data_IF_861343752404
#
_entry.id   IF_861343752404
#
_cell.length_a   1.000
_cell.length_b   1.000
_cell.length_c   1.000
_cell.angle_alpha   90.00
_cell.angle_beta   90.00
_cell.angle_gamma   90.00
#
_symmetry.space_group_name_H-M   'P 1'
#
loop_
_entity.id
_entity.type
_entity.pdbx_description
1 polymer ?
#
# COMPACT_ATOMS: atom_id res chain seq x y z
N UNK A 1 -2.12 13.57 -8.71
CA UNK A 1 -1.98 12.49 -9.51
C UNK A 1 -3.18 11.31 -8.97
N UNK A 2 -3.31 10.50 -9.60
CA UNK A 2 -4.53 9.15 -9.40
C UNK A 2 -3.42 7.98 -8.25
N UNK A 3 -3.73 7.96 -7.14
CA UNK A 3 -3.45 7.23 -6.34
C UNK A 3 -3.64 5.20 -6.99
N UNK A 4 -4.25 5.10 -7.83
CA UNK A 4 -4.86 3.86 -8.21
C UNK A 4 -5.23 3.84 -9.42
N UNK A 5 -4.05 4.12 -10.59
CA UNK A 5 -4.44 4.20 -12.08
C UNK A 5 -4.58 3.22 -12.70
N UNK A 6 -5.21 2.59 -13.50
CA UNK A 6 -5.64 1.32 -14.12
C UNK A 6 -4.46 0.33 -14.19
N UNK A 7 -3.55 0.58 -14.41
CA UNK A 7 -2.48 -0.38 -14.35
C UNK A 7 -1.87 -1.23 -13.23
N UNK A 8 -2.07 -0.39 -12.33
CA UNK A 8 -2.12 -0.99 -10.89
C UNK A 8 -2.59 -1.67 -10.12
N UNK A 9 -3.95 -0.79 -10.74
CA UNK A 9 -5.36 -1.97 -10.21
C UNK A 9 -5.44 -3.10 -10.70
N UNK A 10 -4.72 -3.18 -12.19
CA UNK A 10 -4.75 -4.82 -13.12
C UNK A 10 -3.61 -5.42 -12.33
N UNK A 11 -2.58 -5.02 -11.80
CA UNK A 11 -1.51 -5.77 -10.91
C UNK A 11 -1.47 -5.92 -9.86
N UNK A 12 -2.64 -5.86 -9.00
CA UNK A 12 -2.68 -6.30 -7.67
C UNK A 12 -3.62 -7.60 -7.62
N UNK A 13 -3.40 -8.42 -7.03
CA UNK A 13 -4.17 -10.17 -7.13
C UNK A 13 -5.22 -9.24 -6.33
N UNK A 14 -6.35 -10.26 -6.17
CA UNK A 14 -7.19 -10.75 -5.17
C UNK A 14 -7.03 -11.21 -3.94
N UNK A 15 -7.61 -10.59 -2.95
CA UNK A 15 -8.14 -10.61 -1.38
C UNK A 15 -7.47 -11.92 -1.38
N UNK A 16 -7.19 -12.41 -0.52
CA UNK A 16 -6.66 -13.65 0.07
C UNK A 16 -6.22 -14.79 -0.91
N UNK A 17 -5.22 -14.08 -1.98
CA UNK A 17 -4.59 -14.70 -3.07
C UNK A 17 -3.37 -15.49 -2.91
N UNK A 18 -2.84 -14.14 -1.66
CA UNK A 18 -1.36 -14.70 -1.38
C UNK A 18 -1.78 -15.23 0.58
N UNK A 19 -2.64 -15.37 0.84
CA UNK A 19 -2.96 -15.96 2.23
C UNK A 19 -1.89 -17.23 2.37
N UNK A 20 -1.51 -17.05 3.96
CA UNK A 20 -0.37 -17.72 4.24
C UNK A 20 0.64 -17.98 3.85
N UNK A 21 0.79 -16.78 2.74
CA UNK A 21 2.56 -16.71 2.41
C UNK A 21 3.07 -15.68 3.59
N UNK A 22 4.73 -16.14 4.35
CA UNK A 22 4.81 -15.11 4.89
C UNK A 22 5.66 -13.87 4.75
N UNK A 23 5.87 -13.60 3.21
CA UNK A 23 6.09 -12.95 2.65
C UNK A 23 5.88 -12.63 1.06
N UNK A 24 4.64 -12.14 1.24
CA UNK A 24 3.82 -11.78 0.15
C UNK A 24 4.41 -10.63 -0.56
N UNK A 25 3.77 -10.70 -2.14
CA UNK A 25 4.40 -9.85 -3.17
C UNK A 25 3.95 -8.58 -3.23
N UNK A 26 4.13 -7.24 -2.28
CA UNK A 26 4.13 -6.07 -2.86
C UNK A 26 4.07 -5.47 -4.03
N UNK A 27 3.16 -4.98 -4.33
CA UNK A 27 2.61 -4.57 -5.87
C UNK A 27 2.36 -2.68 -5.70
N UNK A 28 2.18 -2.47 -4.72
CA UNK A 28 2.25 -0.91 -4.78
C UNK A 28 2.35 -0.23 -3.40
N UNK A 29 3.38 1.05 -3.33
CA UNK A 29 3.42 1.47 -2.12
C UNK A 29 2.38 3.16 -1.98
N UNK A 30 2.28 3.26 -0.73
CA UNK A 30 1.90 4.68 -0.74
C UNK A 30 3.12 4.96 0.59
N UNK A 31 2.51 6.60 0.97
CA UNK A 31 3.20 7.22 1.48
C UNK A 31 3.10 8.73 2.03
N UNK A 32 3.16 8.86 3.12
CA UNK A 32 2.69 10.38 3.69
C UNK A 32 4.38 10.94 3.40
N UNK A 33 3.90 12.40 2.37
CA UNK A 33 5.38 12.70 2.15
C UNK A 33 5.91 13.97 3.64
N UNK A 34 4.62 14.15 4.42
CA UNK A 34 5.30 15.03 5.56
C UNK A 34 5.28 14.31 6.88
N UNK A 35 5.01 12.76 6.94
CA UNK A 35 5.06 11.88 7.93
C UNK A 35 5.93 10.53 7.37
N UNK A 36 6.01 9.93 8.92
CA UNK A 36 6.48 8.56 8.92
C UNK A 36 5.88 7.29 8.47
N UNK A 37 4.36 7.74 7.75
CA UNK A 37 3.31 6.71 7.44
C UNK A 37 3.36 5.53 6.23
N UNK A 38 3.75 5.08 5.88
CA UNK A 38 3.84 3.92 4.95
C UNK A 38 3.15 2.60 4.34
N UNK A 39 2.22 2.49 3.59
CA UNK A 39 1.42 1.62 2.78
C UNK A 39 1.86 0.52 2.24
N UNK A 40 2.68 -0.88 2.39
CA UNK A 40 2.90 -1.50 1.24
C UNK A 40 1.24 -2.61 0.66
N UNK A 41 0.83 -2.28 -0.25
CA UNK A 41 -0.38 -2.80 -0.87
C UNK A 41 0.23 -4.35 -1.27
N UNK A 42 -0.62 -5.54 -1.34
CA UNK A 42 -0.24 -6.99 -1.59
C UNK A 42 -0.98 -7.46 -2.36
N UNK A 43 -2.12 -6.72 -2.22
CA UNK A 43 -3.64 -7.42 -2.78
C UNK A 43 -4.85 -6.55 -2.54
N UNK A 44 -5.82 -6.28 -4.12
CA UNK A 44 -6.83 -5.63 -3.44
C UNK A 44 -7.99 -6.04 -4.50
N UNK A 45 -9.32 -5.33 -4.21
CA UNK A 45 -9.95 -5.80 -5.07
C UNK A 45 -11.46 -4.77 -4.99
N UNK A 46 -12.33 -4.82 -5.87
CA UNK A 46 -13.75 -3.67 -5.75
C UNK A 46 -14.04 -4.01 -4.53
N UNK A 47 -14.55 -3.06 -3.87
CA UNK A 47 -15.80 -3.12 -2.85
C UNK A 47 -16.55 -2.32 -2.77
N UNK A 48 -17.84 -2.54 -3.20
CA UNK A 48 -19.21 -1.04 -3.57
C UNK A 48 -18.47 -0.43 -4.64
N UNK A 49 -18.40 0.29 -4.27
CA UNK A 49 -17.92 1.81 -4.78
C UNK A 49 -16.30 2.21 -4.48
N UNK A 50 -15.86 1.59 -3.90
CA UNK A 50 -14.61 2.15 -3.57
C UNK A 50 -13.40 0.54 -3.64
N UNK A 51 -12.61 0.89 -3.03
CA UNK A 51 -11.28 -0.27 -3.51
C UNK A 51 -10.48 -0.76 -1.93
N UNK A 52 -10.97 -2.05 -2.05
CA UNK A 52 -9.94 -2.22 -0.77
C UNK A 52 -8.51 -3.25 -1.06
N UNK A 53 -8.02 -2.47 -0.01
CA UNK A 53 -6.39 -3.05 -0.27
C UNK A 53 -6.21 -4.12 0.81
N UNK A 54 -5.57 -5.00 0.86
CA UNK A 54 -5.06 -5.71 2.31
C UNK A 54 -2.98 -5.76 1.98
N UNK A 55 -2.54 -5.08 3.36
CA UNK A 55 -1.20 -5.33 2.93
C UNK A 55 -0.64 -4.39 3.95
N UNK A 56 0.93 -4.35 4.29
CA UNK A 56 1.58 -4.13 5.57
C UNK A 56 1.80 -2.38 5.35
N UNK A 57 1.43 -2.02 7.05
CA UNK A 57 1.06 -1.07 7.22
C UNK A 57 2.27 -0.61 8.06
N UNK A 58 3.50 0.79 7.81
CA UNK A 58 4.26 1.16 8.95
C UNK A 58 3.45 2.63 9.45
N UNK A 59 3.41 2.84 10.59
CA UNK A 59 2.87 3.46 10.90
C UNK A 59 3.45 4.06 12.61
N UNK A 60 2.75 4.17 13.47
CA UNK A 60 3.44 3.98 15.13
C UNK A 60 3.81 2.41 15.61
N UNK A 61 2.72 1.48 14.59
CA UNK A 61 3.23 0.22 15.25
C UNK A 61 3.33 -0.23 13.44
N UNK A 62 3.60 -1.52 13.10
CA UNK A 62 3.84 -2.18 12.31
C UNK A 62 2.70 -3.56 11.92
N UNK A 63 1.92 -3.59 11.03
CA UNK A 63 0.61 -4.45 11.63
C UNK A 63 0.50 -4.22 9.75
N UNK A 64 -0.17 -5.43 9.99
CA UNK A 64 -0.93 -6.02 8.73
C UNK A 64 -2.66 -5.92 8.63
N UNK A 65 -3.00 -5.25 7.46
CA UNK A 65 -4.31 -4.60 7.37
C UNK A 65 -5.35 -4.55 6.28
N UNK A 66 -6.19 -3.97 6.32
CA UNK A 66 -7.12 -3.69 5.64
C UNK A 66 -6.88 -2.51 5.55
N UNK A 67 -6.88 -1.33 4.31
CA UNK A 67 -7.48 -0.20 4.26
C UNK A 67 -8.01 0.37 2.90
N UNK A 68 -8.73 1.32 2.63
CA UNK A 68 -9.89 1.89 1.32
C UNK A 68 -9.28 3.12 0.94
N UNK A 69 -9.43 2.59 -0.81
CA UNK A 69 -8.67 3.78 -1.81
C UNK A 69 -9.31 5.50 -1.28
N UNK A 70 -10.81 5.38 -0.85
CA UNK A 70 -11.00 6.28 -0.57
C UNK A 70 -10.77 7.55 1.32
N UNK A 71 -9.65 6.20 1.88
CA UNK A 71 -9.50 6.62 3.23
C UNK A 71 -8.44 7.05 2.94
N UNK A 72 -7.21 6.45 1.55
CA UNK A 72 -5.92 7.18 1.42
C UNK A 72 -6.27 8.45 0.79
N UNK A 73 -6.60 8.51 -0.37
CA UNK A 73 -7.21 9.76 -1.09
C UNK A 73 -7.37 10.92 0.01
N UNK A 74 -8.69 10.66 1.50
CA UNK A 74 -8.82 11.71 2.07
C UNK A 74 -8.25 12.03 3.45
N UNK A 75 -6.94 11.33 3.49
CA UNK A 75 -6.14 11.07 4.84
C UNK A 75 -5.18 12.45 4.65
N UNK A 76 -4.96 12.82 5.26
CA UNK A 76 -3.87 14.32 5.47
C UNK A 76 -2.78 14.37 6.11
N UNK A 77 -1.50 14.33 6.18
CA UNK A 77 -0.32 14.27 7.33
C UNK A 77 -0.31 16.00 8.11
N UNK A 78 0.63 15.43 8.88
CA UNK A 78 0.90 16.62 10.09
C UNK A 78 0.90 18.15 9.15
N UNK A 79 1.29 18.52 7.91
CA UNK A 79 1.43 19.48 7.50
C UNK A 79 0.17 19.68 6.21
N UNK A 80 -0.57 18.54 6.28
CA UNK A 80 -1.43 19.08 5.63
C UNK A 80 -1.04 18.28 4.02
N UNK A 81 -0.72 17.45 3.54
CA UNK A 81 -0.25 17.10 2.69
C UNK A 81 -0.89 15.56 1.98
N UNK A 82 -1.22 15.31 1.24
CA UNK A 82 -1.91 14.48 1.00
C UNK A 82 -0.74 13.02 1.20
N UNK A 83 -1.35 11.86 1.09
CA UNK A 83 -0.77 11.00 0.49
C UNK A 83 -0.30 10.59 -0.89
N UNK A 84 0.78 10.02 -1.05
CA UNK A 84 1.09 9.89 -2.30
C UNK A 84 1.32 8.75 -2.51
N UNK A 85 1.54 8.22 -4.42
CA UNK A 85 1.79 6.45 -4.71
C UNK A 85 3.69 6.93 -4.72
N UNK A 86 4.14 6.05 -4.59
CA UNK A 86 5.28 6.18 -5.49
C UNK A 86 5.69 5.70 -6.42
N UNK A 87 6.46 6.08 -7.65
CA UNK A 87 6.08 5.92 -8.99
C UNK A 87 7.46 5.21 -9.22
N UNK A 88 8.30 5.30 -8.53
CA UNK A 88 9.65 4.45 -8.53
C UNK A 88 9.72 3.18 -8.30
N UNK A 89 8.54 2.55 -7.46
CA UNK A 89 8.11 1.16 -6.76
C UNK A 89 8.38 0.12 -7.81
N UNK A 90 9.32 -1.05 -7.27
CA UNK A 90 9.71 -2.17 -7.96
C UNK A 90 8.99 -3.11 -7.16
N UNK A 91 8.26 -4.00 -7.35
CA UNK A 91 7.32 -4.87 -6.81
C UNK A 91 8.40 -6.30 -6.47
N UNK A 92 7.74 -6.22 -5.10
CA UNK A 92 8.65 -8.01 -4.96
C UNK A 92 8.38 -8.49 -3.49
N UNK A 93 9.13 -9.52 -2.83
CA UNK A 93 8.91 -9.68 -1.74
C UNK A 93 8.71 -8.70 -0.61
N UNK A 94 7.57 -8.97 0.82
CA UNK A 94 8.16 -7.57 1.35
C UNK A 94 9.56 -7.51 2.03
N UNK A 95 10.18 -8.55 2.38
CA UNK A 95 11.35 -9.07 3.08
C UNK A 95 12.16 -7.98 2.55
N UNK A 96 12.37 -8.03 0.78
CA UNK A 96 13.47 -7.48 0.09
C UNK A 96 12.43 -6.44 -0.25
N UNK A 97 11.47 -5.81 -0.18
CA UNK A 97 11.07 -4.43 0.02
C UNK A 97 11.15 -3.43 0.80
N UNK A 98 11.22 -4.12 1.78
CA UNK A 98 11.80 -3.41 3.28
C UNK A 98 13.56 -3.26 3.54
N UNK A 99 13.95 -4.33 2.94
CA UNK A 99 15.67 -4.17 2.85
C UNK A 99 16.14 -3.24 2.07
N UNK A 100 14.96 -3.34 0.82
CA UNK A 100 15.97 -2.51 -0.02
C UNK A 100 15.37 -0.50 0.09
N UNK A 101 14.71 -0.47 1.06
CA UNK A 101 13.69 0.75 1.73
C UNK A 101 14.76 1.06 3.06
N UNK A 102 15.58 -0.01 3.88
CA UNK A 102 16.16 0.43 4.65
C UNK A 102 15.22 0.04 5.67
N UNK A 103 14.34 -0.58 5.62
CA UNK A 103 13.61 -0.87 7.23
C UNK A 103 12.93 -2.14 7.45
N UNK A 104 13.65 -2.85 7.08
CA UNK A 104 14.23 -4.39 7.68
C UNK A 104 14.53 -4.25 8.89
#
# INVERSE_FOLDING_TARGET
MKLLPLEVRESLPKLYSQDGNSDPTVQVKYFTPDSSWTWYATEGEPDGEDFRFFGYVLGLEREWGYFLLSELESARGPLGLPIERDLHFTPGALSAVLKREGRG
#
